data_IF_999631665788
#
_entry.id   IF_999631665788
#
_cell.length_a   1.000
_cell.length_b   1.000
_cell.length_c   1.000
_cell.angle_alpha   90.00
_cell.angle_beta   90.00
_cell.angle_gamma   90.00
#
_symmetry.space_group_name_H-M   'P 1'
#
loop_
_entity.id
_entity.type
_entity.pdbx_description
1 polymer ?
#
# COMPACT_ATOMS: atom_id res chain seq x y z
N UNK A 1 -1.23 9.76 -11.55
CA UNK A 1 -1.66 8.89 -12.64
C UNK A 1 -1.94 7.07 -12.33
N UNK A 2 -1.42 6.44 -11.34
CA UNK A 2 -1.73 5.13 -10.80
C UNK A 2 -3.11 5.51 -10.21
N UNK A 3 -3.25 5.97 -9.42
CA UNK A 3 -4.35 6.60 -8.70
C UNK A 3 -5.48 6.95 -9.03
N UNK A 4 -5.20 7.89 -10.00
CA UNK A 4 -6.68 8.28 -10.95
C UNK A 4 -6.77 6.92 -11.64
N UNK A 5 -5.94 6.36 -12.40
CA UNK A 5 -6.54 4.81 -12.93
C UNK A 5 -6.99 3.89 -12.27
N UNK A 6 -6.95 3.66 -11.55
CA UNK A 6 -7.79 3.04 -10.21
C UNK A 6 -8.94 3.41 -9.99
N UNK A 7 -9.02 4.48 -9.16
CA UNK A 7 -10.36 5.49 -9.44
C UNK A 7 -11.49 4.90 -10.50
N UNK A 8 -10.40 4.73 -11.92
CA UNK A 8 -11.15 5.24 -13.29
C UNK A 8 -12.02 4.01 -12.95
N UNK A 9 -11.04 2.73 -12.67
CA UNK A 9 -11.36 1.33 -12.97
C UNK A 9 -12.79 0.89 -12.02
N UNK A 10 -13.03 1.41 -11.07
CA UNK A 10 -13.52 1.04 -9.72
C UNK A 10 -14.98 1.97 -10.57
N UNK A 11 -15.06 3.01 -10.83
CA UNK A 11 -16.12 3.57 -11.56
C UNK A 11 -16.44 2.80 -12.55
N UNK A 12 -15.95 2.38 -13.41
CA UNK A 12 -16.70 1.52 -14.50
C UNK A 12 -16.95 0.54 -14.16
N UNK A 13 -16.54 0.22 -12.57
CA UNK A 13 -16.87 -1.42 -12.65
C UNK A 13 -18.13 -1.47 -11.95
N UNK A 14 -18.53 -0.22 -11.32
CA UNK A 14 -19.48 0.16 -10.34
C UNK A 14 -21.03 0.62 -11.21
N UNK A 15 -20.41 1.25 -12.38
CA UNK A 15 -21.63 1.21 -13.66
C UNK A 15 -22.10 0.19 -14.44
N UNK A 16 -21.17 -1.01 -14.58
CA UNK A 16 -21.29 -1.79 -15.23
C UNK A 16 -22.45 -2.92 -14.36
N UNK A 17 -21.95 -3.09 -12.68
CA UNK A 17 -22.69 -3.77 -11.87
C UNK A 17 -24.45 -2.81 -11.95
N UNK A 18 -24.59 -1.39 -11.91
CA UNK A 18 -25.42 -1.08 -12.02
C UNK A 18 -26.26 -1.14 -13.27
N UNK A 19 -26.25 -1.55 -14.47
CA UNK A 19 -26.29 -2.26 -15.45
C UNK A 19 -26.74 -3.25 -15.51
N UNK A 20 -26.58 -4.37 -14.50
CA UNK A 20 -27.46 -5.42 -14.03
C UNK A 20 -26.03 -6.61 -15.02
N UNK A 21 -24.96 -6.20 -15.47
CA UNK A 21 -23.90 -7.07 -16.33
C UNK A 21 -23.14 -7.87 -14.94
N UNK A 22 -23.61 -9.30 -15.36
CA UNK A 22 -22.81 -10.30 -14.30
C UNK A 22 -21.15 -10.00 -14.73
N UNK A 23 -20.42 -8.89 -13.80
CA UNK A 23 -19.28 -8.86 -14.13
C UNK A 23 -18.84 -9.86 -13.30
N UNK A 24 -17.03 -10.22 -13.18
CA UNK A 24 -16.47 -10.94 -12.04
C UNK A 24 -16.46 -10.68 -10.71
N UNK A 25 -16.55 -11.67 -9.80
CA UNK A 25 -16.95 -11.47 -8.77
C UNK A 25 -16.28 -10.29 -7.81
N UNK A 26 -16.61 -9.08 -7.15
CA UNK A 26 -16.09 -8.08 -6.53
C UNK A 26 -14.63 -8.62 -5.70
N UNK A 27 -15.07 -9.74 -4.77
CA UNK A 27 -14.26 -10.25 -4.23
C UNK A 27 -12.91 -10.51 -4.53
N UNK A 28 -12.93 -10.80 -5.92
CA UNK A 28 -11.74 -10.67 -6.71
C UNK A 28 -11.07 -9.56 -7.25
N UNK A 29 -12.05 -8.97 -7.88
CA UNK A 29 -11.64 -7.63 -8.56
C UNK A 29 -10.88 -6.70 -7.39
N UNK A 30 -11.17 -6.66 -6.17
CA UNK A 30 -10.90 -5.58 -5.47
C UNK A 30 -9.48 -5.95 -5.01
N UNK A 31 -9.20 -7.21 -4.32
CA UNK A 31 -8.06 -6.84 -3.77
C UNK A 31 -7.10 -7.22 -4.81
N UNK A 32 -6.87 -7.68 -6.13
CA UNK A 32 -6.69 -7.47 -7.05
C UNK A 32 -6.16 -5.79 -7.62
N UNK A 33 -7.12 -4.90 -7.52
CA UNK A 33 -6.72 -4.05 -7.86
C UNK A 33 -5.43 -2.92 -7.20
N UNK A 34 -6.41 -3.18 -5.88
CA UNK A 34 -5.72 -2.70 -4.50
C UNK A 34 -4.19 -3.08 -4.42
N UNK A 35 -4.20 -4.48 -4.30
CA UNK A 35 -2.86 -5.07 -4.22
C UNK A 35 -2.03 -4.49 -5.14
N UNK A 36 -2.08 -4.40 -6.71
CA UNK A 36 -1.61 -3.79 -7.84
C UNK A 36 -1.21 -2.80 -7.29
N UNK A 37 -1.88 -1.72 -7.03
CA UNK A 37 -1.59 -0.10 -6.89
C UNK A 37 -0.50 -0.04 -5.72
N UNK A 38 -0.93 -0.78 -4.44
CA UNK A 38 0.41 -1.12 -3.53
C UNK A 38 1.78 -1.64 -3.66
N UNK A 39 1.45 -2.74 -4.55
CA UNK A 39 3.06 -3.07 -5.39
C UNK A 39 3.85 -1.77 -6.49
N UNK A 40 3.36 -1.41 -6.78
CA UNK A 40 3.30 -0.30 -7.59
C UNK A 40 4.22 1.26 -6.80
N UNK A 41 3.43 1.74 -6.16
CA UNK A 41 4.04 2.42 -4.92
C UNK A 41 4.73 1.79 -3.86
N UNK A 42 4.90 0.69 -3.57
CA UNK A 42 6.11 0.17 -2.67
C UNK A 42 7.32 0.32 -3.76
N UNK A 43 7.27 0.14 -5.12
CA UNK A 43 8.20 -0.14 -6.02
C UNK A 43 8.82 0.99 -5.96
N UNK A 44 8.06 2.02 -6.13
CA UNK A 44 8.65 3.72 -6.55
C UNK A 44 8.91 4.40 -4.84
N UNK A 45 8.60 3.86 -3.80
CA UNK A 45 9.40 4.35 -2.83
C UNK A 45 10.33 4.55 -2.17
N UNK A 46 11.77 3.98 -2.66
CA UNK A 46 12.90 4.01 -2.62
C UNK A 46 13.39 5.32 -3.14
N UNK A 47 12.72 5.40 -4.55
CA UNK A 47 13.01 6.87 -5.51
C UNK A 47 12.90 7.99 -5.26
N UNK A 48 11.98 7.94 -3.93
CA UNK A 48 11.89 9.55 -3.56
C UNK A 48 13.30 9.55 -3.13
N UNK A 49 13.17 11.15 -3.52
CA UNK A 49 14.06 11.68 -2.89
C UNK A 49 13.37 12.52 -1.63
N UNK A 50 14.36 13.25 -0.56
CA UNK A 50 13.92 14.09 0.47
C UNK A 50 12.84 15.07 0.67
N UNK A 51 11.74 15.35 0.73
CA UNK A 51 10.57 16.24 0.45
C UNK A 51 9.76 16.64 1.55
N UNK A 52 9.17 17.93 1.09
CA UNK A 52 8.13 17.97 2.09
C UNK A 52 6.94 17.33 2.05
N UNK A 53 6.44 16.93 0.84
CA UNK A 53 5.40 16.71 0.17
C UNK A 53 4.86 14.67 0.17
N UNK A 54 5.98 13.98 -0.09
CA UNK A 54 5.63 12.73 -0.34
C UNK A 54 6.53 11.79 0.18
N UNK A 55 5.85 10.59 1.06
CA UNK A 55 7.04 9.66 1.54
C UNK A 55 6.32 10.19 3.53
N UNK A 56 7.28 9.51 4.37
CA UNK A 56 6.69 9.39 5.38
C UNK A 56 7.91 10.92 6.52
N UNK A 57 6.91 11.40 6.69
CA UNK A 57 7.47 12.90 7.29
C UNK A 57 7.17 13.00 8.56
N UNK A 58 8.03 12.43 9.02
CA UNK A 58 8.26 12.15 10.82
C UNK A 58 9.76 13.41 10.87
N UNK A 59 9.39 14.27 12.02
CA UNK A 59 10.47 15.25 12.38
C UNK A 59 12.10 15.01 12.03
N UNK A 60 12.22 13.27 12.36
CA UNK A 60 13.81 12.92 11.59
C UNK A 60 13.82 12.64 10.74
N UNK A 61 12.85 12.15 9.87
CA UNK A 61 13.15 11.83 8.40
C UNK A 61 13.32 12.95 7.56
N UNK A 62 13.10 14.35 7.96
CA UNK A 62 13.01 15.75 7.46
C UNK A 62 14.44 16.31 7.72
N UNK A 63 14.88 15.47 9.11
CA UNK A 63 16.24 16.30 9.62
C UNK A 63 17.25 15.51 8.60
N UNK A 64 17.30 14.68 8.20
CA UNK A 64 18.39 13.14 7.96
C UNK A 64 18.29 12.76 6.68
N UNK A 65 19.37 12.81 5.67
CA UNK A 65 18.40 11.99 4.18
C UNK A 65 19.30 10.80 4.43
N UNK A 66 20.44 10.21 5.40
CA UNK A 66 20.64 8.55 5.55
C UNK A 66 18.89 8.10 6.22
N UNK A 67 18.63 8.64 7.23
CA UNK A 67 17.21 7.84 7.40
C UNK A 67 16.30 8.00 6.59
N UNK A 68 16.18 9.34 5.77
CA UNK A 68 15.05 9.26 4.68
C UNK A 68 14.92 7.82 3.99
N UNK A 69 16.43 7.88 3.38
CA UNK A 69 16.75 6.71 2.44
C UNK A 69 16.69 5.06 3.24
N UNK A 70 16.56 4.96 4.54
CA UNK A 70 16.75 3.51 5.10
C UNK A 70 15.31 3.41 5.43
N UNK A 71 14.52 4.12 5.57
CA UNK A 71 12.82 4.13 5.76
C UNK A 71 12.19 3.62 4.93
N UNK A 72 12.28 4.86 3.46
CA UNK A 72 11.87 4.31 2.27
C UNK A 72 12.18 3.13 1.45
N UNK A 73 13.65 2.95 1.64
CA UNK A 73 13.82 1.40 1.47
C UNK A 73 13.00 0.23 1.73
N UNK A 74 13.18 0.32 3.16
CA UNK A 74 12.44 -0.73 4.18
C UNK A 74 10.85 -0.65 3.58
N UNK A 75 10.00 0.37 3.18
CA UNK A 75 8.84 0.43 3.57
C UNK A 75 8.84 -0.19 2.15
N UNK A 76 9.29 0.29 0.66
CA UNK A 76 9.33 0.26 -0.29
C UNK A 76 9.23 -1.30 -0.60
N UNK A 77 9.81 -1.97 0.51
CA UNK A 77 9.84 -4.34 0.00
C UNK A 77 8.38 -4.24 0.76
N UNK A 78 8.48 -3.50 1.71
CA UNK A 78 6.68 -3.87 2.95
C UNK A 78 6.11 -4.09 2.02
N UNK A 79 5.67 -2.32 1.52
CA UNK A 79 4.37 -1.94 0.92
C UNK A 79 4.35 -2.99 -0.58
N UNK A 80 5.63 -3.05 -1.12
CA UNK A 80 5.23 -4.46 -2.10
C UNK A 80 5.21 -5.88 -2.18
N UNK A 81 5.81 -6.26 -0.92
CA UNK A 81 5.30 -7.57 -0.63
C UNK A 81 3.78 -7.98 -0.05
N UNK A 82 3.46 -6.75 0.28
CA UNK A 82 2.31 -6.45 1.16
C UNK A 82 0.81 -6.28 0.07
N UNK A 83 1.36 -5.38 -0.69
CA UNK A 83 0.81 -5.27 -2.45
C UNK A 83 0.68 -6.90 -2.78
N UNK A 84 1.40 -8.10 -3.07
CA UNK A 84 1.07 -9.04 -3.33
C UNK A 84 0.39 -10.18 -2.53
N UNK A 85 0.85 -9.79 -1.25
CA UNK A 85 -0.01 -10.58 0.00
C UNK A 85 -1.75 -10.23 -0.21
N UNK A 86 -1.80 -8.95 -0.38
CA UNK A 86 -3.22 -8.45 -0.79
C UNK A 86 -4.07 -9.33 -2.09
N UNK A 87 -3.08 -9.29 -2.78
CA UNK A 87 -3.54 -9.97 -4.11
C UNK A 87 -3.77 -11.28 -4.07
N UNK A 88 -2.89 -12.16 -2.91
CA UNK A 88 -3.19 -13.93 -2.68
C UNK A 88 -4.57 -13.87 -2.21
N UNK A 89 -5.46 -12.48 -1.36
CA UNK A 89 -6.49 -12.82 -0.69
C UNK A 89 -7.39 -12.87 -1.54
N UNK A 90 -7.66 -13.03 -2.58
CA UNK A 90 -8.03 -13.01 -3.71
C UNK A 90 -9.00 -14.25 -4.27
N UNK A 91 -7.90 -15.15 -3.72
CA UNK A 91 -8.21 -16.67 -3.83
C UNK A 91 -8.80 -17.25 -2.42
N UNK A 92 -9.37 -16.72 -1.47
CA UNK A 92 -9.74 -17.06 -0.52
C UNK A 92 -11.40 -16.99 -0.48
N UNK A 93 -12.00 -17.70 0.53
CA UNK A 93 -13.56 -17.65 0.29
C UNK A 93 -13.76 -15.88 0.72
N UNK A 94 -15.07 -15.67 0.27
CA UNK A 94 -15.31 -14.38 0.39
C UNK A 94 -15.71 -13.74 1.31
N UNK A 95 -15.53 -14.24 2.87
CA UNK A 95 -16.06 -14.66 3.96
C UNK A 95 -14.61 -13.95 4.97
N UNK A 96 -14.32 -14.63 4.32
CA UNK A 96 -12.39 -14.53 4.96
C UNK A 96 -11.64 -13.63 4.35
N UNK A 97 -11.85 -13.43 3.06
CA UNK A 97 -10.85 -12.31 2.27
C UNK A 97 -11.39 -11.14 2.94
N UNK A 98 -12.52 -10.62 2.71
CA UNK A 98 -12.84 -8.76 3.60
C UNK A 98 -12.02 -8.91 4.40
N UNK A 99 -11.65 -10.06 5.87
CA UNK A 99 -11.39 -10.25 6.88
C UNK A 99 -9.64 -10.08 7.11
N UNK A 100 -9.02 -10.72 6.49
CA UNK A 100 -7.66 -11.15 5.85
C UNK A 100 -7.37 -9.41 5.34
N UNK A 101 -8.08 -9.24 4.26
CA UNK A 101 -7.32 -8.06 3.81
C UNK A 101 -7.32 -7.11 4.55
N UNK A 102 -8.33 -6.38 4.95
CA UNK A 102 -8.59 -5.74 6.03
C UNK A 102 -7.24 -5.51 7.31
N UNK A 103 -7.20 -6.69 8.17
CA UNK A 103 -6.07 -6.94 8.51
C UNK A 103 -4.56 -7.15 8.23
N UNK A 104 -4.01 -7.43 6.68
CA UNK A 104 -3.13 -6.93 6.32
C UNK A 104 -3.00 -5.39 6.01
N UNK A 105 -4.09 -4.99 5.54
CA UNK A 105 -4.12 -3.30 5.43
C UNK A 105 -3.24 -2.91 6.73
N UNK A 106 -4.08 -2.77 7.81
CA UNK A 106 -3.81 -2.25 8.92
C UNK A 106 -1.87 -2.26 9.23
N UNK A 107 -2.02 -3.77 9.16
CA UNK A 107 -0.64 -4.19 9.86
C UNK A 107 0.18 -3.27 8.81
N UNK A 108 0.45 -3.48 7.79
CA UNK A 108 0.79 -2.36 6.32
C UNK A 108 1.16 -1.34 6.55
N UNK A 109 -0.16 -0.54 7.31
CA UNK A 109 -0.15 1.17 7.59
C UNK A 109 0.67 0.96 8.88
N UNK A 110 0.66 0.51 9.90
CA UNK A 110 1.26 -0.10 11.47
C UNK A 110 2.61 0.20 11.12
N UNK A 111 3.21 -0.95 10.42
CA UNK A 111 4.99 -1.38 10.68
C UNK A 111 5.77 -0.15 10.20
N UNK A 112 5.47 0.61 9.27
CA UNK A 112 6.05 1.40 8.75
C UNK A 112 6.79 3.08 9.44
N UNK A 113 5.59 2.50 10.39
CA UNK A 113 5.29 4.48 11.54
C UNK A 113 5.80 3.88 12.69
N UNK A 114 6.22 2.27 13.30
CA UNK A 114 6.64 1.75 13.96
C UNK A 114 8.18 1.77 14.13
N UNK A 115 8.87 1.51 12.69
CA UNK A 115 9.73 1.29 12.33
C UNK A 115 10.63 2.88 11.82
N UNK A 116 9.95 3.88 11.53
CA UNK A 116 10.94 4.61 11.38
C UNK A 116 10.93 5.62 12.84
N UNK A 117 9.99 5.05 13.73
CA UNK A 117 10.92 5.65 15.37
C UNK A 117 11.74 4.78 16.09
N UNK A 118 12.00 3.16 15.53
CA UNK A 118 13.20 2.42 15.76
C UNK A 118 14.54 3.27 15.12
N UNK A 119 14.25 3.15 14.32
CA UNK A 119 15.54 3.90 13.29
C UNK A 119 15.92 4.70 14.04
N UNK A 120 15.19 6.35 14.29
CA UNK A 120 15.42 7.43 14.68
C UNK A 120 16.05 6.53 16.59
N UNK A 121 14.96 6.39 17.12
CA UNK A 121 15.96 5.90 18.45
C UNK A 121 17.27 5.38 18.56
N UNK A 122 17.66 4.56 17.74
CA UNK A 122 18.71 3.92 17.41
C UNK A 122 19.79 4.48 16.69
N UNK A 123 19.61 5.51 16.00
CA UNK A 123 21.08 6.87 15.49
C UNK A 123 20.79 7.83 16.50
N UNK A 124 20.64 7.81 17.65
CA UNK A 124 20.65 8.67 19.16
C UNK A 124 21.01 8.15 20.32
N UNK A 125 20.88 6.86 20.08
CA UNK A 125 21.58 6.07 20.99
C UNK A 125 22.57 6.05 21.53
#
# INVERSE_FOLDING_TARGET
FAVSLLMFMIQLYTIAVSMNVKILNISIIMPVAVGMLFTVIGNSMPKFKQNFYAGIRTSWTLSDEEIWFKTHRFEGKLWFVGGILMMATAVLPKNMNFIVFTFLALVLALIPVIYSYVIYRNKYK
#
